data_IF_797491155929
#
_entry.id   IF_797491155929
#
_cell.length_a   1.000
_cell.length_b   1.000
_cell.length_c   1.000
_cell.angle_alpha   90.00
_cell.angle_beta   90.00
_cell.angle_gamma   90.00
#
_symmetry.space_group_name_H-M   'P 1'
#
loop_
_entity.id
_entity.type
_entity.pdbx_description
1 polymer ?
#
# COMPACT_ATOMS: atom_id res chain seq x y z
N UNK A 1 -9.38 32.70 5.14
CA UNK A 1 -9.50 32.17 5.72
C UNK A 1 -9.62 30.34 4.96
N UNK A 2 -9.31 29.68 5.19
CA UNK A 2 -8.46 28.47 4.52
C UNK A 2 -9.75 27.40 4.74
N UNK A 3 -10.63 26.98 3.67
CA UNK A 3 -11.19 26.03 4.24
C UNK A 3 -10.79 24.53 3.24
N UNK A 4 -9.54 24.93 3.18
CA UNK A 4 -8.89 23.55 2.40
C UNK A 4 -9.38 22.38 3.03
N UNK A 5 -9.77 21.73 2.61
CA UNK A 5 -10.01 20.29 3.56
C UNK A 5 -8.34 19.90 3.19
N UNK A 6 -8.43 19.18 4.52
CA UNK A 6 -6.61 18.65 4.40
C UNK A 6 -6.48 16.87 3.92
N UNK A 7 -5.60 17.14 2.74
CA UNK A 7 -5.87 15.17 2.25
C UNK A 7 -5.16 14.51 3.81
N UNK A 8 -6.01 13.23 3.92
CA UNK A 8 -5.17 12.78 5.25
C UNK A 8 -3.98 12.21 4.86
N UNK A 9 -2.77 12.46 5.23
CA UNK A 9 -1.67 11.72 5.17
C UNK A 9 -1.49 10.49 6.07
N UNK A 10 -0.69 9.59 4.93
CA UNK A 10 -0.27 8.10 5.18
C UNK A 10 1.44 7.70 5.53
N UNK A 11 1.44 7.02 6.47
CA UNK A 11 3.13 6.70 5.87
C UNK A 11 3.02 5.45 5.22
N UNK A 12 4.06 5.79 4.69
CA UNK A 12 4.81 4.83 3.57
C UNK A 12 5.47 3.58 4.24
N UNK A 13 4.77 2.30 4.12
CA UNK A 13 5.54 1.25 4.72
C UNK A 13 6.94 0.87 3.88
N UNK A 14 7.46 1.59 2.80
CA UNK A 14 8.64 1.00 2.55
C UNK A 14 9.45 2.06 2.69
N UNK A 15 9.52 3.21 2.53
CA UNK A 15 10.32 4.56 3.21
C UNK A 15 9.92 5.22 4.29
N UNK A 16 8.78 4.84 5.15
CA UNK A 16 8.68 6.11 6.38
C UNK A 16 8.11 6.93 6.14
N UNK A 17 7.84 7.47 4.74
CA UNK A 17 7.81 8.99 5.06
C UNK A 17 6.06 9.09 5.09
N UNK A 18 5.66 10.55 5.98
CA UNK A 18 4.33 10.59 5.96
C UNK A 18 4.03 11.36 4.43
N UNK A 19 3.44 11.10 3.85
CA UNK A 19 2.96 11.37 2.15
C UNK A 19 1.36 11.97 2.17
N UNK A 20 0.66 12.50 1.27
CA UNK A 20 -0.77 12.48 1.33
C UNK A 20 -1.28 11.10 0.66
N UNK A 21 -2.15 10.93 1.06
CA UNK A 21 -3.08 8.99 0.70
C UNK A 21 -2.98 9.59 -0.59
N UNK A 22 -3.33 10.63 -1.31
CA UNK A 22 -3.74 10.82 -2.97
C UNK A 22 -2.59 10.17 -3.50
N UNK A 23 -1.19 10.55 -2.81
CA UNK A 23 -0.30 10.21 -3.79
C UNK A 23 0.78 8.54 -3.46
N UNK A 24 -0.63 8.11 -2.97
CA UNK A 24 -0.21 6.77 -2.46
C UNK A 24 -0.56 5.63 -3.05
N UNK A 25 -0.36 4.19 -2.65
CA UNK A 25 -0.99 3.05 -3.90
C UNK A 25 -1.43 2.37 -2.29
N UNK A 26 -2.67 2.13 -1.97
CA UNK A 26 -3.47 1.41 -0.70
C UNK A 26 -3.30 -0.32 -1.47
N UNK A 27 -2.55 -0.77 -0.59
CA UNK A 27 -2.57 -2.30 -0.46
C UNK A 27 -3.73 -2.53 0.41
N UNK A 28 -4.46 -4.02 -0.02
CA UNK A 28 -5.92 -4.07 0.56
C UNK A 28 -5.81 -5.13 1.57
N UNK A 29 -6.34 -5.52 2.15
CA UNK A 29 -6.67 -6.99 2.74
C UNK A 29 -7.90 -7.18 3.21
N UNK A 30 -8.49 -7.74 2.30
CA UNK A 30 -9.77 -7.62 1.97
C UNK A 30 -10.32 -8.35 3.11
N UNK A 31 -12.03 -8.36 3.60
CA UNK A 31 -12.52 -9.68 4.40
C UNK A 31 -12.44 -10.70 4.80
N UNK A 32 -12.12 -10.98 3.08
CA UNK A 32 -11.93 -12.97 3.19
C UNK A 32 -10.53 -12.93 3.09
N UNK A 33 -9.70 -12.44 3.08
CA UNK A 33 -8.41 -12.49 3.62
C UNK A 33 -7.36 -12.35 2.49
N UNK A 34 -7.82 -11.87 1.83
CA UNK A 34 -7.48 -11.34 -0.06
C UNK A 34 -6.35 -10.25 0.23
N UNK A 35 -5.41 -10.78 -0.57
CA UNK A 35 -4.50 -8.74 -0.69
C UNK A 35 -4.33 -8.55 -2.11
N UNK A 36 -4.73 -7.53 -2.26
CA UNK A 36 -4.42 -6.89 -3.58
C UNK A 36 -4.16 -4.99 -3.23
N UNK A 37 -4.36 -4.91 -4.67
CA UNK A 37 -4.32 -3.05 -4.54
C UNK A 37 -5.48 -2.38 -4.75
N UNK A 38 -6.00 -1.88 -4.10
CA UNK A 38 -6.93 -0.94 -4.42
C UNK A 38 -6.69 0.35 -5.17
N UNK A 39 -7.15 0.30 -6.02
CA UNK A 39 -6.95 1.95 -6.99
C UNK A 39 -7.01 2.50 -6.57
N UNK A 40 -9.02 2.45 -6.12
CA UNK A 40 -9.89 3.19 -5.80
C UNK A 40 -9.70 4.21 -4.33
N UNK A 41 -9.19 3.35 -3.44
CA UNK A 41 -8.97 3.20 -2.17
C UNK A 41 -10.41 3.09 -1.53
N UNK A 42 -11.40 2.82 -2.06
CA UNK A 42 -12.89 2.57 -1.53
C UNK A 42 -13.77 1.14 -1.03
N UNK A 43 -12.51 0.52 -1.26
CA UNK A 43 -12.90 -0.56 -0.66
C UNK A 43 -12.42 -1.25 0.79
N UNK A 44 -13.96 -1.91 1.16
CA UNK A 44 -13.35 -2.59 2.36
C UNK A 44 -12.04 -3.28 3.16
N UNK A 45 -11.71 -3.01 4.26
CA UNK A 45 -10.64 -4.19 4.47
C UNK A 45 -10.08 -3.13 5.22
N UNK A 46 -8.49 -3.79 5.19
CA UNK A 46 -7.42 -3.02 6.09
C UNK A 46 -6.18 -3.00 5.31
N UNK A 47 -6.07 -1.62 4.98
CA UNK A 47 -5.06 -0.90 4.21
C UNK A 47 -3.66 -0.69 4.60
N UNK A 48 -2.78 -0.55 3.68
CA UNK A 48 -1.72 -0.25 3.76
C UNK A 48 -1.07 0.66 3.04
N UNK A 49 -0.10 2.04 2.91
CA UNK A 49 0.09 2.82 2.02
C UNK A 49 1.34 2.55 1.49
N UNK A 50 1.84 2.68 0.10
CA UNK A 50 2.64 3.26 -0.53
C UNK A 50 3.25 3.73 -1.05
N UNK A 51 4.23 4.66 -1.39
CA UNK A 51 4.59 5.10 -2.52
C UNK A 51 4.31 4.63 -3.94
N UNK A 52 3.96 5.29 -5.04
CA UNK A 52 3.63 4.36 -6.43
C UNK A 52 4.80 4.28 -6.95
N UNK A 53 5.64 3.24 -6.00
CA UNK A 53 7.25 2.98 -6.37
C UNK A 53 7.86 1.72 -6.39
N UNK A 54 8.21 1.27 -7.36
CA UNK A 54 9.00 -0.35 -7.23
C UNK A 54 10.03 -0.47 -5.65
N UNK A 55 10.71 1.02 -5.86
CA UNK A 55 11.65 1.40 -4.69
C UNK A 55 11.42 0.90 -3.55
N UNK A 56 9.97 1.85 -3.06
CA UNK A 56 9.28 1.48 -1.94
C UNK A 56 8.91 0.30 -1.61
N UNK A 57 7.89 -0.67 -2.93
CA UNK A 57 7.42 -2.05 -2.72
C UNK A 57 8.67 -2.95 -2.63
N UNK A 58 9.68 -2.86 -3.00
CA UNK A 58 11.06 -3.84 -2.15
C UNK A 58 11.37 -3.13 -0.80
N UNK A 59 11.11 -2.44 -0.54
CA UNK A 59 11.63 -2.04 0.93
C UNK A 59 10.68 -2.69 1.99
N UNK A 60 9.16 -2.21 1.27
CA UNK A 60 8.18 -3.02 2.26
C UNK A 60 8.15 -4.37 2.46
N UNK A 61 8.45 -5.11 1.26
CA UNK A 61 8.91 -6.85 1.43
C UNK A 61 9.58 -6.99 2.20
N UNK A 62 11.22 -6.50 1.63
CA UNK A 62 12.20 -6.81 2.47
C UNK A 62 12.27 -6.71 4.38
N UNK A 63 11.33 -5.52 4.34
CA UNK A 63 11.37 -5.64 5.70
C UNK A 63 9.79 -5.85 6.80
N UNK A 64 9.61 -6.85 5.58
CA UNK A 64 8.08 -7.28 6.09
C UNK A 64 7.35 -6.12 6.36
N UNK A 65 7.28 -5.11 6.04
CA UNK A 65 5.91 -4.21 6.06
C UNK A 65 4.49 -4.15 5.89
N UNK A 66 4.34 -5.11 5.25
CA UNK A 66 3.30 -5.90 4.75
C UNK A 66 2.37 -7.00 5.81
N UNK A 67 3.74 -7.68 6.12
CA UNK A 67 3.42 -8.67 7.19
C UNK A 67 2.76 -8.15 8.42
N UNK A 68 3.61 -7.20 8.94
CA UNK A 68 3.64 -6.39 10.19
C UNK A 68 2.24 -5.29 10.27
N UNK A 69 1.75 -4.74 8.69
CA UNK A 69 0.28 -4.48 8.79
C UNK A 69 -0.88 -5.29 8.83
N UNK A 70 -0.45 -6.38 8.43
CA UNK A 70 -1.56 -7.26 7.75
C UNK A 70 -2.26 -8.16 9.13
N UNK A 71 -0.94 -8.41 9.98
CA UNK A 71 -0.74 -9.29 11.20
C UNK A 71 -0.72 -10.89 10.54
N UNK A 72 -0.26 -10.89 9.66
CA UNK A 72 -0.26 -12.67 8.44
C UNK A 72 1.08 -12.52 7.85
N UNK A 73 1.65 -13.67 7.48
CA UNK A 73 2.12 -14.00 7.00
C UNK A 73 2.11 -13.80 5.05
N UNK A 74 2.77 -13.00 4.47
CA UNK A 74 1.95 -13.41 3.15
C UNK A 74 2.73 -14.07 2.10
N UNK A 75 2.00 -15.26 1.25
CA UNK A 75 2.50 -15.87 0.22
C UNK A 75 3.78 -15.27 -0.74
N UNK A 76 4.76 -15.91 -1.09
CA UNK A 76 5.37 -15.40 -1.86
C UNK A 76 4.50 -15.10 -3.51
N UNK A 77 3.47 -16.01 -3.72
CA UNK A 77 2.79 -15.91 -5.20
C UNK A 77 2.13 -14.58 -5.07
N UNK A 78 1.88 -14.49 -3.70
CA UNK A 78 0.51 -12.98 -3.62
C UNK A 78 1.75 -11.95 -3.49
N UNK A 79 3.02 -11.61 -3.50
CA UNK A 79 4.00 -10.56 -3.01
C UNK A 79 4.57 -10.41 -5.29
N UNK A 80 4.25 -11.81 -5.36
CA UNK A 80 4.78 -11.86 -7.15
C UNK A 80 3.67 -11.23 -8.07
N UNK A 81 2.25 -11.45 -7.27
CA UNK A 81 1.10 -10.59 -8.14
C UNK A 81 1.35 -9.24 -7.43
N UNK A 82 1.35 -8.78 -6.80
CA UNK A 82 2.00 -7.61 -6.18
C UNK A 82 2.20 -6.32 -6.65
N UNK A 83 3.42 -7.39 -7.04
CA UNK A 83 4.44 -6.88 -8.20
C UNK A 83 4.69 -6.36 -9.09
N UNK A 84 3.99 -7.42 -10.35
CA UNK A 84 3.39 -7.06 -11.24
C UNK A 84 2.03 -5.93 -11.51
N UNK A 85 1.49 -6.05 -10.72
CA UNK A 85 0.41 -4.99 -10.77
C UNK A 85 0.80 -3.60 -10.09
N UNK A 86 2.33 -3.23 -8.96
CA UNK A 86 3.08 -1.98 -9.02
C UNK A 86 3.46 -1.79 -10.47
N UNK A 87 4.24 -2.86 -10.84
CA UNK A 87 5.16 -2.64 -12.22
C UNK A 87 4.37 -1.67 -13.16
N UNK A 88 2.71 -1.85 -13.57
CA UNK A 88 1.73 -1.12 -14.18
C UNK A 88 1.87 -0.15 -13.75
N UNK A 89 1.11 0.40 -12.54
CA UNK A 89 1.38 1.76 -12.11
C UNK A 89 2.07 2.39 -12.21
N UNK A 90 3.50 1.76 -12.39
CA UNK A 90 4.63 2.42 -12.11
C UNK A 90 5.05 3.07 -13.49
N UNK A 91 4.17 2.99 -14.68
CA UNK A 91 4.09 3.27 -16.09
C UNK A 91 3.93 4.66 -16.32
#
# INVERSE_FOLDING_TARGET
MSTEKKVPQRQCIGCGEMKSKRDQIRVLKTTDGQITIDATGRKNGRGAYLCPSMDCFKKAVKGKGLERSFKMAIPKEVYESLEKEMEQLDQ
#
